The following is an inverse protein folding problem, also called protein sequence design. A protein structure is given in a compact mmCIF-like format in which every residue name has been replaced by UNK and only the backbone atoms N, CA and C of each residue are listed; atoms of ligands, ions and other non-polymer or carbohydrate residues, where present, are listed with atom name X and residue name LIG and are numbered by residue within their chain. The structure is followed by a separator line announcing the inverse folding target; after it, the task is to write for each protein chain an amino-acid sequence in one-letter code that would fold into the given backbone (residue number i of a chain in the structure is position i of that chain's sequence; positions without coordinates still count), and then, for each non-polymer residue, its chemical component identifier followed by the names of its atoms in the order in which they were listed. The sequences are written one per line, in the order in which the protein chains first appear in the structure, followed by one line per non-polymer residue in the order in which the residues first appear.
data_IF_646865234103
#
_entry.id   IF_646865234103
#
_cell.length_a   1.000
_cell.length_b   1.000
_cell.length_c   1.000
_cell.angle_alpha   90.00
_cell.angle_beta   90.00
_cell.angle_gamma   90.00
#
_symmetry.space_group_name_H-M   'P 1'
#
loop_
_entity.id
_entity.type
_entity.pdbx_description
1 polymer ?
#
# COMPACT_ATOMS: atom_id res chain seq x y z
N UNK A 1 -6.50 16.39 -1.18
CA UNK A 1 -5.43 16.04 -2.03
C UNK A 1 -4.92 14.25 -2.09
N UNK A 2 -4.27 13.64 -2.70
CA UNK A 2 -3.94 12.39 -2.51
C UNK A 2 -3.11 12.10 -0.75
N UNK A 3 -2.65 12.86 -0.87
CA UNK A 3 -1.66 12.84 0.94
C UNK A 3 -2.63 12.85 1.75
N UNK A 4 -3.47 13.74 1.67
CA UNK A 4 -4.58 14.17 2.73
C UNK A 4 -5.25 12.73 2.72
N UNK A 5 -5.89 12.36 1.67
CA UNK A 5 -6.93 10.70 1.79
C UNK A 5 -5.69 9.72 2.40
N UNK A 6 -4.03 9.27 1.51
CA UNK A 6 -3.44 8.70 2.49
C UNK A 6 -3.32 8.65 4.08
N UNK A 7 -2.86 10.13 4.26
CA UNK A 7 -2.99 10.56 5.92
C UNK A 7 -4.03 10.35 6.61
N UNK A 8 -5.60 10.02 6.51
CA UNK A 8 -6.68 9.89 6.97
C UNK A 8 -6.93 8.75 6.81
N UNK A 9 -6.45 7.86 6.18
CA UNK A 9 -6.97 6.74 6.08
C UNK A 9 -5.57 5.57 7.06
N UNK A 10 -4.29 6.26 7.03
CA UNK A 10 -2.98 5.67 7.57
C UNK A 10 -2.85 5.81 8.74
N UNK A 11 -3.25 7.30 9.19
CA UNK A 11 -3.07 7.96 10.51
C UNK A 11 -1.75 8.45 10.31
N UNK A 12 -0.89 8.68 9.08
CA UNK A 12 0.54 9.23 9.19
C UNK A 12 0.31 10.99 8.96
N UNK A 13 1.04 11.69 9.32
CA UNK A 13 0.74 13.06 9.32
C UNK A 13 1.04 13.14 7.83
N UNK A 14 0.21 14.30 7.40
CA UNK A 14 0.14 15.04 5.81
C UNK A 14 1.48 15.48 4.88
N UNK A 15 2.36 15.90 6.47
CA UNK A 15 3.89 16.66 5.84
C UNK A 15 4.82 15.48 5.77
N UNK A 16 4.43 14.15 6.02
CA UNK A 16 5.45 13.30 6.65
C UNK A 16 5.31 12.75 4.95
N UNK A 17 3.84 12.34 4.52
CA UNK A 17 3.35 12.00 3.45
C UNK A 17 3.96 12.35 1.63
N UNK A 18 3.83 14.06 1.82
CA UNK A 18 4.20 14.73 1.10
C UNK A 18 5.51 14.88 1.44
N UNK A 19 6.32 14.86 2.25
CA UNK A 19 8.13 14.68 2.67
C UNK A 19 8.09 13.13 1.82
N UNK A 20 7.76 12.39 1.75
CA UNK A 20 7.96 11.08 1.58
C UNK A 20 7.84 10.64 -0.46
N UNK A 21 6.75 11.28 -0.72
CA UNK A 21 6.34 11.36 -2.37
C UNK A 21 6.96 12.52 -3.12
N UNK A 22 7.97 13.68 -2.52
CA UNK A 22 8.82 14.08 -3.21
C UNK A 22 10.59 13.32 -3.20
N UNK A 23 10.93 12.64 -2.90
CA UNK A 23 11.50 11.90 -3.04
C UNK A 23 11.37 11.18 -4.44
N UNK A 24 12.85 10.15 -5.06
CA UNK A 24 12.55 9.38 -5.62
C UNK A 24 12.41 7.63 -5.33
N UNK A 25 12.02 6.75 -5.84
CA UNK A 25 11.41 5.54 -5.31
C UNK A 25 12.62 4.96 -4.33
N UNK A 26 13.60 5.01 -4.85
CA UNK A 26 15.15 4.48 -4.09
C UNK A 26 15.75 5.54 -2.89
N UNK A 27 15.37 7.20 -3.15
CA UNK A 27 15.29 7.33 -1.77
C UNK A 27 14.41 7.33 -0.71
N UNK A 28 13.43 6.92 -0.89
CA UNK A 28 12.31 6.69 0.19
C UNK A 28 12.57 5.28 0.61
N UNK A 29 13.64 4.49 0.29
CA UNK A 29 13.73 3.01 0.88
C UNK A 29 15.20 3.73 1.78
N UNK A 30 15.65 4.40 1.12
CA UNK A 30 16.72 5.06 2.02
C UNK A 30 16.59 5.96 3.36
N UNK A 31 15.65 6.11 3.04
CA UNK A 31 14.87 7.46 3.97
C UNK A 31 14.77 7.42 5.50
N UNK A 32 15.51 7.43 6.69
CA UNK A 32 15.16 7.54 7.86
C UNK A 32 13.55 7.48 8.60
N UNK A 33 12.81 8.00 8.11
CA UNK A 33 11.27 8.38 8.72
C UNK A 33 10.40 7.37 7.58
N UNK A 34 10.89 6.71 6.63
CA UNK A 34 10.07 5.86 6.02
C UNK A 34 10.35 4.32 6.54
N UNK A 35 11.53 3.82 6.73
CA UNK A 35 12.10 2.90 7.93
C UNK A 35 11.64 3.11 8.68
N UNK A 36 11.70 4.23 9.73
CA UNK A 36 10.92 4.25 10.84
C UNK A 36 9.01 3.79 10.68
N UNK A 37 8.35 4.07 9.82
CA UNK A 37 6.93 3.73 9.59
C UNK A 37 6.90 2.35 9.41
N UNK A 38 7.51 1.65 7.69
CA UNK A 38 7.87 -0.02 8.56
C UNK A 38 7.82 -0.45 9.40
N UNK A 39 9.30 0.34 10.62
CA UNK A 39 9.76 -0.81 11.62
C UNK A 39 7.97 -0.90 13.26
N UNK A 40 7.39 0.05 12.63
CA UNK A 40 6.34 0.59 13.11
C UNK A 40 4.58 -0.22 13.09
N UNK A 41 5.22 -0.84 11.95
CA UNK A 41 3.97 -1.93 11.46
C UNK A 41 3.64 -3.06 12.56
N UNK A 42 2.58 -3.30 12.78
CA UNK A 42 1.69 -4.36 14.00
C UNK A 42 1.80 -5.55 13.01
N UNK A 43 3.27 -6.33 12.87
CA UNK A 43 3.05 -7.68 12.12
C UNK A 43 2.37 -8.83 12.66
N UNK A 44 2.18 -9.15 13.66
CA UNK A 44 1.28 -10.20 14.23
C UNK A 44 -0.38 -9.87 14.24
N UNK A 45 -0.31 -8.39 13.86
CA UNK A 45 -1.82 -8.04 14.05
C UNK A 45 -2.58 -8.15 12.13
N UNK A 46 -1.48 -7.87 11.54
CA UNK A 46 -1.46 -8.42 9.91
C UNK A 46 -1.45 -9.55 9.79
N UNK A 47 -0.61 -10.20 10.37
CA UNK A 47 -1.11 -11.95 10.30
C UNK A 47 -2.49 -12.50 10.64
N UNK A 48 -2.75 -12.03 11.95
CA UNK A 48 -3.99 -12.41 12.56
C UNK A 48 -4.96 -12.40 11.74
N UNK A 49 -5.15 -11.15 10.86
CA UNK A 49 -6.51 -10.54 10.35
C UNK A 49 -6.40 -10.63 8.89
N UNK A 50 -5.33 -11.55 8.39
CA UNK A 50 -4.92 -11.80 6.62
C UNK A 50 -6.45 -12.37 6.46
N UNK A 51 -7.17 -13.32 6.42
CA UNK A 51 -8.20 -13.84 5.99
C UNK A 51 -9.14 -12.69 5.85
N UNK A 52 -9.37 -11.81 6.64
CA UNK A 52 -10.51 -11.06 6.28
C UNK A 52 -10.22 -10.03 5.36
N UNK A 53 -8.83 -9.28 5.11
CA UNK A 53 -8.24 -8.44 4.66
C UNK A 53 -8.77 -9.36 2.98
N UNK A 54 -8.32 -10.25 2.63
CA UNK A 54 -8.10 -11.38 1.66
C UNK A 54 -9.22 -10.71 0.92
N UNK A 55 -10.51 -11.55 1.88
CA UNK A 55 -11.91 -11.60 1.45
C UNK A 55 -12.57 -10.10 1.26
N UNK A 56 -12.36 -9.41 1.79
CA UNK A 56 -12.68 -8.05 1.73
C UNK A 56 -12.06 -7.67 0.19
N UNK A 57 -10.98 -7.59 -0.20
CA UNK A 57 -10.59 -7.32 -1.55
C UNK A 57 -10.63 -8.59 -2.57
N UNK A 58 -10.97 -9.44 -2.09
CA UNK A 58 -12.09 -10.41 -3.31
C UNK A 58 -13.07 -10.32 -4.15
N UNK A 59 -13.63 -9.37 -3.00
CA UNK A 59 -15.16 -8.94 -3.39
C UNK A 59 -14.89 -7.43 -3.96
N UNK A 60 -14.03 -6.87 -3.65
CA UNK A 60 -13.87 -5.82 -4.11
C UNK A 60 -12.80 -4.91 -5.34
N UNK A 61 -11.84 -5.94 -5.50
CA UNK A 61 -10.76 -5.32 -5.92
C UNK A 61 -11.36 -5.63 -7.32
N UNK A 62 -12.25 -6.57 -8.42
CA UNK A 62 -12.77 -6.39 -9.81
C UNK A 62 -13.13 -5.07 -10.28
N UNK A 63 -14.34 -4.28 -9.42
CA UNK A 63 -14.41 -3.04 -9.69
C UNK A 63 -13.63 -2.02 -10.12
N UNK A 64 -12.58 -1.41 -8.73
CA UNK A 64 -11.61 -0.85 -9.14
C UNK A 64 -10.31 -1.58 -10.16
N UNK A 65 -10.57 -2.49 -10.27
CA UNK A 65 -9.59 -3.34 -11.40
C UNK A 65 -10.04 -2.83 -13.04
N UNK A 66 -11.10 -3.02 -13.28
CA UNK A 66 -12.12 -2.30 -14.45
C UNK A 66 -11.74 -1.06 -14.26
N UNK A 67 -12.48 0.44 -13.40
CA UNK A 67 -12.08 1.43 -13.49
C UNK A 67 -10.85 1.97 -14.11
N UNK A 68 -9.68 1.46 -13.13
CA UNK A 68 -8.08 1.97 -13.72
C UNK A 68 -7.46 1.57 -14.93
N UNK A 69 -8.53 0.17 -15.02
CA UNK A 69 -7.66 -0.58 -16.62
C UNK A 69 -6.15 -1.24 -15.92
N UNK A 70 -6.64 -2.12 -14.73
CA UNK A 70 -5.70 -2.82 -14.13
C UNK A 70 -6.11 -4.42 -14.59
N UNK A 71 -7.19 -4.57 -15.87
CA UNK A 71 -7.28 -6.12 -15.50
C UNK A 71 -6.59 -7.02 -15.97
N UNK A 72 -5.43 -6.55 -16.43
CA UNK A 72 -4.43 -7.43 -17.20
C UNK A 72 -3.26 -7.49 -15.78
N UNK A 73 -3.20 -6.93 -14.67
CA UNK A 73 -2.54 -7.43 -13.71
C UNK A 73 -3.00 -8.80 -12.60
N UNK A 74 -1.85 -9.42 -12.39
CA UNK A 74 -2.10 -10.21 -11.51
C UNK A 74 -2.49 -10.71 -10.04
N UNK A 75 -3.77 -9.00 -9.90
CA UNK A 75 -3.85 -8.32 -8.54
C UNK A 75 -5.58 -8.82 -7.93
N UNK A 76 -5.40 -10.15 -6.82
CA UNK A 76 -6.38 -10.59 -6.23
C UNK A 76 -5.88 -9.88 -4.75
N UNK A 77 -7.56 -10.53 -3.96
CA UNK A 77 -7.09 -10.33 -2.21
C UNK A 77 -5.53 -10.58 -1.52
N UNK A 78 -5.59 -12.14 -2.24
CA UNK A 78 -4.51 -13.08 -2.05
C UNK A 78 -2.85 -12.40 -2.55
N UNK A 79 -3.14 -11.91 -3.71
CA UNK A 79 -1.66 -11.64 -4.29
C UNK A 79 -1.31 -9.78 -3.63
N UNK A 80 -2.18 -9.07 -3.45
CA UNK A 80 -2.04 -7.99 -2.99
C UNK A 80 -1.57 -7.97 -0.97
N UNK A 81 -2.13 -8.78 -0.18
CA UNK A 81 -2.06 -9.16 1.28
C UNK A 81 -0.62 -9.96 0.95
N UNK A 82 0.02 -10.61 0.27
CA UNK A 82 0.87 -10.90 0.70
C UNK A 82 2.18 -10.27 -0.16
N UNK A 83 2.11 -9.18 -1.12
CA UNK A 83 2.97 -8.05 -1.54
C UNK A 83 2.80 -7.43 0.29
N UNK A 84 1.84 -6.92 0.25
CA UNK A 84 2.08 -5.99 1.67
C UNK A 84 2.71 -6.83 2.74
N UNK A 85 2.52 -8.38 3.00
CA UNK A 85 3.32 -8.63 4.29
C UNK A 85 4.67 -9.01 3.97
N UNK A 86 5.05 -9.90 2.27
CA UNK A 86 6.03 -10.09 2.05
C UNK A 86 7.28 -8.91 2.08
N UNK A 87 6.58 -7.49 1.71
CA UNK A 87 7.29 -6.26 1.93
C UNK A 87 8.07 -5.97 3.36
N UNK A 88 7.28 -6.64 4.41
CA UNK A 88 7.40 -6.23 5.77
C UNK A 88 8.40 -7.46 6.01
N UNK A 89 8.32 -8.33 5.42
CA UNK A 89 9.64 -9.47 5.87
C UNK A 89 10.46 -9.08 5.50
N UNK A 90 10.80 -8.18 4.28
CA UNK A 90 12.21 -8.45 3.24
C UNK A 90 12.21 -6.96 2.43
N UNK A 91 12.05 -5.89 3.57
CA UNK A 91 12.14 -4.51 2.74
C UNK A 91 13.44 -4.20 2.27
N UNK A 92 14.61 -4.70 2.44
CA UNK A 92 15.67 -4.35 1.50
C UNK A 92 15.79 -5.07 0.14
N UNK A 93 14.56 -6.05 -0.45
CA UNK A 93 14.32 -6.60 -1.61
C UNK A 93 13.71 -6.22 -2.69
N UNK A 94 13.06 -4.87 -1.52
CA UNK A 94 12.19 -4.12 -2.78
C UNK A 94 12.36 -3.50 -3.97
N UNK A 95 13.96 -3.39 -3.95
CA UNK A 95 14.12 -2.40 -5.46
C UNK A 95 13.30 -3.82 -6.67
N UNK A 96 13.95 -5.38 -6.20
CA UNK A 96 13.27 -6.09 -6.67
C UNK A 96 11.91 -6.35 -6.80
N UNK A 97 11.02 -5.68 -6.19
CA UNK A 97 9.72 -6.14 -5.87
C UNK A 97 8.98 -4.45 -7.03
N UNK A 98 9.58 -3.87 -7.06
CA UNK A 98 9.40 -2.51 -7.70
C UNK A 98 9.58 -2.95 -9.31
N UNK A 99 10.42 -3.95 -9.67
CA UNK A 99 10.29 -4.62 -11.24
C UNK A 99 9.27 -5.28 -11.28
N UNK A 100 8.56 -5.92 -10.22
CA UNK A 100 7.09 -6.64 -10.63
C UNK A 100 6.03 -5.57 -11.03
N UNK A 101 6.22 -4.67 -9.97
CA UNK A 101 4.95 -3.68 -10.40
C UNK A 101 5.42 -2.66 -11.65
N UNK A 102 6.73 -2.63 -12.02
CA UNK A 102 7.01 -1.63 -13.03
C UNK A 102 5.48 -1.39 -14.44
N UNK A 103 5.47 -2.34 -14.49
CA UNK A 103 3.98 -2.53 -15.36
C UNK A 103 3.02 -1.77 -15.26
N UNK A 104 2.96 -1.34 -13.93
CA UNK A 104 1.65 -0.72 -13.38
C UNK A 104 2.08 0.87 -13.61
N UNK A 105 1.84 1.83 -14.11
CA UNK A 105 2.20 3.11 -14.09
C UNK A 105 1.90 3.85 -12.36
N UNK A 106 3.04 4.54 -11.75
CA UNK A 106 2.60 5.34 -10.58
C UNK A 106 1.74 5.83 -10.78
N UNK A 107 0.62 6.47 -11.75
CA UNK A 107 -0.35 7.35 -11.61
C UNK A 107 -1.45 6.21 -11.25
N UNK A 108 -1.79 5.41 -12.63
CA UNK A 108 -2.39 4.55 -11.72
C UNK A 108 -2.80 3.81 -10.60
N UNK A 109 -1.36 3.55 -9.86
CA UNK A 109 -1.61 3.16 -8.20
C UNK A 109 -1.92 4.45 -7.39
N UNK A 110 -1.46 5.41 -7.84
CA UNK A 110 -1.81 6.33 -7.05
C UNK A 110 -3.33 6.93 -6.92
N UNK A 111 -3.91 6.68 -8.42
CA UNK A 111 -5.37 6.83 -8.25
C UNK A 111 -6.41 5.65 -7.62
N UNK A 112 -5.83 4.64 -7.83
CA UNK A 112 -6.43 3.24 -7.02
C UNK A 112 -6.31 3.25 -5.62
N UNK A 113 -5.40 4.06 -4.84
CA UNK A 113 -5.22 3.65 -3.52
C UNK A 113 -6.42 4.12 -2.52
N UNK A 114 -6.95 5.34 -3.06
CA UNK A 114 -7.80 5.58 -2.14
C UNK A 114 -8.83 4.76 -1.78
N UNK A 115 -9.61 3.76 -2.99
CA UNK A 115 -10.32 3.03 -3.18
C UNK A 115 -10.14 1.62 -2.84
N UNK A 116 -8.87 1.10 -2.51
CA UNK A 116 -8.02 0.23 -2.45
C UNK A 116 -8.21 0.52 -0.76
N UNK A 117 -8.20 1.60 0.02
CA UNK A 117 -8.15 2.02 1.26
C UNK A 117 -9.48 1.84 2.00
N UNK A 118 -10.20 2.70 1.36
CA UNK A 118 -11.79 1.98 1.74
C UNK A 118 -12.69 0.78 1.47
N UNK A 119 -12.24 0.03 0.50
CA UNK A 119 -12.58 -1.53 1.18
C UNK A 119 -12.36 -2.01 2.02
N UNK A 120 -11.14 -1.62 2.67
CA UNK A 120 -11.12 -1.98 3.94
C UNK A 120 -11.36 -1.55 5.32
N UNK A 121 -12.30 -0.69 5.11
CA UNK A 121 -13.47 -0.01 6.14
C UNK A 121 -14.19 -1.32 6.60
N UNK A 122 -14.95 -1.94 5.15
CA UNK A 122 -15.40 -3.30 5.32
C UNK A 122 -14.80 -4.28 6.50
N UNK A 123 -13.77 -4.01 7.26
CA UNK A 123 -13.15 -4.94 8.08
C UNK A 123 -13.38 -4.83 9.48
N UNK A 124 -13.85 -5.38 10.44
CA UNK A 124 -14.58 -5.09 11.68
C UNK A 124 -13.03 -5.02 12.71
N UNK A 125 -12.50 -5.73 12.21
CA UNK A 125 -11.20 -5.66 12.89
C UNK A 125 -9.48 -5.46 11.95
N UNK A 126 -8.39 -5.34 12.83
CA UNK A 126 -7.54 -4.82 11.60
C UNK A 126 -7.55 -3.96 10.92
N UNK A 127 -8.63 -3.33 10.26
CA UNK A 127 -8.72 -2.12 9.10
C UNK A 127 -7.83 -1.41 9.17
N UNK A 128 -7.22 -0.72 10.48
CA UNK A 128 -6.63 0.74 10.32
C UNK A 128 -5.14 0.15 10.24
N UNK A 129 -4.82 -1.16 10.89
CA UNK A 129 -3.49 -1.40 10.44
C UNK A 129 -2.70 -1.77 9.07
N UNK A 130 -3.88 -2.25 8.30
CA UNK A 130 -3.70 -2.91 7.00
C UNK A 130 -3.93 -1.31 5.83
N UNK A 131 -4.49 -0.55 6.59
CA UNK A 131 -4.59 0.81 5.47
C UNK A 131 -3.31 1.06 5.83
N UNK A 132 -2.92 1.70 7.18
CA UNK A 132 -1.47 2.07 7.11
C UNK A 132 -0.24 0.77 6.73
N UNK A 133 -0.07 -0.36 6.41
CA UNK A 133 0.54 -0.88 6.28
C UNK A 133 0.49 -1.07 4.53
N UNK A 134 -0.98 -0.74 3.62
CA UNK A 134 -1.02 -0.54 2.69
C UNK A 134 -0.45 0.96 1.78
N UNK A 135 -0.42 1.85 2.25
CA UNK A 135 0.34 3.26 2.39
C UNK A 135 1.29 3.16 2.25
N UNK A 136 1.84 2.48 3.84
CA UNK A 136 3.71 2.78 3.61
C UNK A 136 4.07 1.36 2.67
N UNK A 137 3.46 0.57 2.10
CA UNK A 137 3.82 -0.13 1.24
C UNK A 137 4.13 0.67 -0.21
N UNK A 138 2.86 1.31 -0.29
CA UNK A 138 2.62 1.92 -1.77
C UNK A 138 3.71 3.25 -1.95
N UNK A 139 3.88 3.74 -0.81
CA UNK A 139 5.00 5.28 -1.38
C UNK A 139 5.63 5.51 -1.98
N UNK A 140 6.88 4.07 -1.90
CA UNK A 140 7.91 4.33 -2.87
C UNK A 140 7.21 3.82 -4.30
N UNK A 141 6.26 3.18 -4.39
CA UNK A 141 5.58 3.23 -6.14
C UNK A 141 4.96 4.25 -6.54
N UNK A 142 4.65 5.28 -5.78
CA UNK A 142 4.30 6.80 -6.10
C UNK A 142 4.60 7.85 -5.73
N UNK A 143 6.13 7.52 -5.54
CA UNK A 143 6.93 8.82 -5.62
C UNK A 143 7.50 9.15 -6.67
N UNK A 144 7.33 10.03 -6.96
CA UNK A 144 7.82 11.28 -7.96
C UNK A 144 8.72 12.06 -8.35
N UNK A 145 9.82 12.14 -7.30
CA UNK A 145 10.68 12.60 -6.60
C UNK A 145 11.63 12.90 -8.18
#
# INVERSE_FOLDING_TARGET
MLEEQLAHHSGIPTETIEYLLSLTPEEVYQDVVYRRLVSRLDVDELHRTLTVAREVYDEGLEAIKEKYNLSGTIMSGYTLCNWVLGFLKQPTEMADVLKYHASVPSSKIAASLPELLELLDEMRVGSAEWKKALVVFSLPMIATG
#
